data_IF_893835510289
#
_entry.id   IF_893835510289
#
_cell.length_a   1.000
_cell.length_b   1.000
_cell.length_c   1.000
_cell.angle_alpha   90.00
_cell.angle_beta   90.00
_cell.angle_gamma   90.00
#
_symmetry.space_group_name_H-M   'P 1'
#
loop_
_entity.id
_entity.type
_entity.pdbx_description
1 polymer ?
#
# COMPACT_ATOMS: atom_id res chain seq x y z
N UNK A 1 1.85 -67.62 40.41
CA UNK A 1 1.72 -68.74 39.64
C UNK A 1 0.59 -68.74 38.34
N UNK A 2 0.60 -68.49 37.35
CA UNK A 2 -0.12 -68.76 36.05
C UNK A 2 -1.15 -69.91 36.45
N UNK A 3 -2.79 -69.93 35.44
CA UNK A 3 -2.08 -70.61 33.98
C UNK A 3 -3.10 -69.54 33.30
N UNK A 4 -2.59 -69.04 31.92
CA UNK A 4 -2.62 -70.12 30.75
C UNK A 4 -3.91 -70.59 29.73
N UNK A 5 -4.17 -69.60 28.63
CA UNK A 5 -4.13 -70.16 27.32
C UNK A 5 -4.44 -70.93 27.07
N UNK A 6 -5.33 -71.22 26.18
CA UNK A 6 -5.34 -71.85 24.27
C UNK A 6 -6.64 -71.37 24.12
N UNK A 7 -6.41 -71.20 22.30
CA UNK A 7 -6.30 -70.96 20.85
C UNK A 7 -7.47 -72.03 20.41
N UNK A 8 -7.78 -71.09 19.47
CA UNK A 8 -8.49 -71.97 18.21
C UNK A 8 -8.37 -70.98 16.67
N UNK A 9 -7.26 -71.44 16.14
CA UNK A 9 -6.76 -70.81 14.85
C UNK A 9 -7.90 -71.18 13.64
N UNK A 10 -8.01 -69.86 12.85
CA UNK A 10 -8.56 -70.24 11.26
C UNK A 10 -7.29 -69.64 10.79
N UNK A 11 -6.61 -70.08 9.51
CA UNK A 11 -5.94 -69.67 8.72
C UNK A 11 -6.45 -70.08 7.31
N UNK A 12 -6.70 -69.46 6.70
CA UNK A 12 -6.87 -69.26 4.88
C UNK A 12 -6.22 -67.71 4.49
N UNK A 13 -5.26 -67.77 4.41
CA UNK A 13 -4.77 -67.63 3.16
C UNK A 13 -4.96 -66.99 1.69
N UNK A 14 -4.17 -66.28 1.13
CA UNK A 14 -4.02 -65.85 -0.09
C UNK A 14 -4.94 -65.41 -1.00
N UNK A 15 -5.02 -63.69 -1.21
CA UNK A 15 -5.63 -63.28 -2.37
C UNK A 15 -4.69 -61.76 -2.47
N UNK A 16 -3.70 -61.71 -3.07
CA UNK A 16 -3.25 -60.58 -3.31
C UNK A 16 -4.10 -60.00 -4.72
N UNK A 17 -4.14 -58.78 -3.97
CA UNK A 17 -4.38 -57.28 -5.06
C UNK A 17 -3.30 -56.30 -4.52
N UNK A 18 -2.15 -56.33 -5.37
CA UNK A 18 -1.68 -55.51 -5.24
C UNK A 18 -2.24 -53.87 -6.62
N UNK A 19 -2.72 -53.09 -5.05
CA UNK A 19 -3.55 -51.69 -5.62
C UNK A 19 -1.83 -51.16 -5.60
N UNK A 20 -1.59 -50.86 -6.80
CA UNK A 20 -0.67 -49.57 -6.66
C UNK A 20 -1.36 -48.65 -6.14
N UNK A 21 -0.77 -47.85 -5.53
CA UNK A 21 -1.80 -46.26 -5.06
C UNK A 21 -0.89 -45.39 -6.29
N UNK A 22 -1.45 -45.23 -7.19
CA UNK A 22 -1.07 -43.88 -7.99
C UNK A 22 -1.10 -42.54 -7.17
N UNK A 23 -0.12 -42.31 -7.10
CA UNK A 23 -0.23 -41.13 -5.98
C UNK A 23 -1.46 -40.02 -6.28
N UNK A 24 -2.12 -39.87 -4.99
CA UNK A 24 -3.07 -38.82 -4.74
C UNK A 24 -2.22 -37.46 -4.87
N UNK A 25 -2.23 -36.75 -5.86
CA UNK A 25 -2.20 -35.39 -6.22
C UNK A 25 -2.62 -34.97 -4.96
N UNK A 26 -2.22 -34.51 -3.82
CA UNK A 26 -2.65 -33.87 -2.35
C UNK A 26 -2.21 -32.46 -3.35
N UNK A 27 -3.20 -31.83 -3.85
CA UNK A 27 -3.70 -30.46 -4.39
C UNK A 27 -3.47 -29.67 -2.98
N UNK A 28 -2.59 -29.53 -2.16
CA UNK A 28 -2.67 -28.57 -0.62
C UNK A 28 -3.92 -27.58 -1.03
N UNK A 29 -4.31 -27.12 0.12
CA UNK A 29 -5.48 -26.89 0.11
C UNK A 29 -5.64 -25.22 0.49
N UNK A 30 -5.36 -24.50 -0.62
CA UNK A 30 -5.11 -22.73 -0.76
C UNK A 30 -5.93 -22.33 -0.17
N UNK A 31 -5.90 -21.54 0.62
CA UNK A 31 -7.26 -20.64 1.33
C UNK A 31 -6.93 -19.45 0.50
N UNK A 32 -8.21 -18.93 0.19
CA UNK A 32 -8.59 -17.39 -0.46
C UNK A 32 -9.12 -16.38 0.62
N UNK A 33 -8.04 -15.35 0.66
CA UNK A 33 -9.01 -14.54 0.83
C UNK A 33 -8.87 -12.99 0.21
N UNK A 34 -10.23 -12.43 0.63
CA UNK A 34 -10.49 -10.68 -0.45
C UNK A 34 -10.27 -9.87 0.74
N UNK A 35 -9.89 -8.92 0.12
CA UNK A 35 -9.61 -7.59 0.84
C UNK A 35 -9.66 -6.40 0.12
N UNK A 36 -10.58 -5.40 0.84
CA UNK A 36 -10.78 -4.24 -0.78
C UNK A 36 -9.15 -3.63 -0.48
N UNK A 37 -8.19 -3.62 0.29
CA UNK A 37 -7.13 -2.59 0.40
C UNK A 37 -6.25 -3.59 1.19
N UNK A 38 -4.73 -2.83 1.60
CA UNK A 38 -4.07 -3.79 2.13
C UNK A 38 -3.40 -2.17 3.05
N UNK A 39 -2.74 -3.07 4.01
CA UNK A 39 -1.83 -2.12 5.49
C UNK A 39 -0.90 -1.54 4.70
N UNK A 40 -0.74 -0.16 4.99
CA UNK A 40 0.64 0.72 4.60
C UNK A 40 1.64 -0.08 5.02
N UNK A 41 2.82 0.52 4.47
CA UNK A 41 4.32 -0.44 4.95
C UNK A 41 4.94 0.56 4.62
N UNK A 42 6.03 0.72 5.83
CA UNK A 42 7.29 1.63 4.92
C UNK A 42 8.44 1.19 4.89
N UNK A 43 8.62 -0.16 5.23
CA UNK A 43 9.49 -1.01 4.80
C UNK A 43 9.28 -2.50 4.42
N UNK A 44 9.98 -3.21 3.55
CA UNK A 44 9.97 -4.58 3.09
C UNK A 44 10.03 -5.43 4.19
N UNK A 45 10.58 -5.49 5.40
CA UNK A 45 10.34 -6.29 6.69
C UNK A 45 8.75 -6.18 7.27
N UNK A 46 8.11 -5.05 7.11
CA UNK A 46 6.65 -5.28 8.08
C UNK A 46 6.08 -6.38 6.81
N UNK A 47 5.28 -7.06 7.77
CA UNK A 47 3.96 -8.19 7.12
C UNK A 47 2.90 -7.49 6.08
N UNK A 48 2.44 -8.67 4.96
CA UNK A 48 1.58 -8.06 4.28
C UNK A 48 0.31 -8.15 4.99
N UNK A 49 -0.63 -7.67 4.98
CA UNK A 49 -1.94 -7.77 5.63
C UNK A 49 -2.74 -6.80 4.75
N UNK A 50 -4.07 -7.55 4.18
CA UNK A 50 -5.29 -7.38 3.78
C UNK A 50 -5.71 -6.47 4.76
N UNK A 51 -6.48 -5.66 4.52
CA UNK A 51 -7.38 -4.50 5.46
C UNK A 51 -9.08 -4.43 4.79
N UNK A 52 -10.27 -4.15 5.98
CA UNK A 52 -11.19 -4.80 5.09
C UNK A 52 -11.95 -6.06 4.34
N UNK A 53 -11.66 -6.88 4.83
CA UNK A 53 -12.27 -8.13 4.03
C UNK A 53 -13.68 -7.64 3.33
N UNK A 54 -14.09 -8.52 1.93
CA UNK A 54 -14.86 -8.70 0.96
C UNK A 54 -15.39 -10.05 0.94
N UNK A 55 -16.11 -9.54 -0.01
CA UNK A 55 -16.96 -11.11 -0.45
C UNK A 55 -16.89 -11.15 -2.42
N UNK A 56 -17.05 -12.45 -3.09
CA UNK A 56 -17.54 -12.20 -4.45
C UNK A 56 -18.56 -11.57 -4.35
N UNK A 57 -19.52 -11.34 -3.75
CA UNK A 57 -20.73 -10.94 -3.93
C UNK A 57 -20.98 -9.23 -4.04
N UNK A 58 -20.27 -8.35 -3.00
CA UNK A 58 -19.44 -7.19 -2.83
C UNK A 58 -18.42 -6.18 -2.87
N UNK A 59 -18.07 -7.34 -4.27
CA UNK A 59 -16.57 -6.58 -4.75
C UNK A 59 -16.54 -5.66 -5.94
N UNK A 60 -17.63 -5.68 -6.13
CA UNK A 60 -18.27 -4.86 -7.34
C UNK A 60 -16.74 -4.90 -8.76
N UNK A 61 -17.06 -3.81 -9.54
CA UNK A 61 -15.83 -3.72 -10.56
C UNK A 61 -14.80 -2.67 -9.78
N UNK A 62 -15.02 -2.42 -8.38
CA UNK A 62 -14.09 -1.70 -7.35
C UNK A 62 -12.45 -2.89 -7.60
N UNK A 63 -11.54 -2.12 -7.08
CA UNK A 63 -10.17 -2.53 -6.73
C UNK A 63 -10.24 -3.84 -5.71
N UNK A 64 -9.60 -4.48 -5.70
CA UNK A 64 -9.77 -5.38 -4.25
C UNK A 64 -7.91 -6.36 -4.71
N UNK A 65 -7.68 -6.95 -3.18
CA UNK A 65 -6.79 -7.44 -3.52
C UNK A 65 -7.14 -9.09 -3.00
N UNK A 66 -6.31 -10.21 -3.52
CA UNK A 66 -6.83 -11.53 -3.17
C UNK A 66 -5.20 -12.08 -2.98
N UNK A 67 -5.83 -12.55 -1.74
CA UNK A 67 -4.46 -13.34 -1.08
C UNK A 67 -4.65 -14.91 -1.00
N UNK A 68 -3.72 -15.91 -1.58
CA UNK A 68 -3.65 -16.93 -1.73
C UNK A 68 -2.57 -17.45 -0.95
N UNK A 69 -2.94 -17.92 0.25
CA UNK A 69 -2.13 -19.11 1.67
C UNK A 69 -2.13 -20.76 1.16
N UNK A 70 -1.10 -20.97 1.34
CA UNK A 70 -0.81 -22.41 1.57
C UNK A 70 -1.11 -22.75 2.92
N UNK A 71 -1.44 -23.96 3.73
CA UNK A 71 -1.87 -25.05 4.23
C UNK A 71 -0.85 -24.31 5.69
N UNK A 72 0.12 -23.98 5.94
CA UNK A 72 1.01 -23.28 6.69
C UNK A 72 0.64 -21.81 7.05
N UNK A 73 -0.21 -21.12 6.33
CA UNK A 73 -1.34 -20.10 6.52
C UNK A 73 0.48 -18.73 5.80
N UNK A 74 0.90 -19.38 5.20
CA UNK A 74 1.89 -18.44 4.69
C UNK A 74 1.45 -17.74 3.20
N UNK A 75 1.60 -16.62 2.93
CA UNK A 75 0.75 -15.65 1.60
C UNK A 75 1.60 -16.23 0.53
N UNK A 76 1.09 -17.52 -0.40
CA UNK A 76 1.75 -17.87 -1.58
C UNK A 76 1.66 -16.77 -2.89
N UNK A 77 0.72 -15.89 -3.05
CA UNK A 77 0.21 -15.49 -4.04
C UNK A 77 -0.59 -14.15 -3.55
N UNK A 78 -0.65 -12.88 -4.15
CA UNK A 78 -1.22 -11.83 -4.05
C UNK A 78 -1.42 -11.06 -5.66
N UNK A 79 -2.69 -10.99 -5.85
CA UNK A 79 -3.57 -11.06 -6.94
C UNK A 79 -4.03 -9.09 -6.67
N UNK A 80 -3.50 -8.34 -7.29
CA UNK A 80 -4.63 -6.77 -7.72
C UNK A 80 -5.38 -7.46 -8.85
N UNK A 81 -6.84 -7.03 -8.34
CA UNK A 81 -8.02 -7.54 -9.64
C UNK A 81 -8.29 -5.61 -9.30
N UNK A 82 -8.45 -5.38 -10.44
CA UNK A 82 -9.72 -3.84 -10.57
C UNK A 82 -10.40 -4.18 -12.03
N UNK A 83 -11.69 -3.48 -11.81
CA UNK A 83 -12.55 -4.05 -12.71
C UNK A 83 -12.75 -5.50 -13.54
N UNK A 84 -12.95 -6.52 -12.37
CA UNK A 84 -12.76 -8.01 -12.79
C UNK A 84 -11.42 -8.40 -13.38
N UNK A 85 -10.52 -7.47 -13.94
CA UNK A 85 -9.64 -8.29 -14.19
C UNK A 85 -8.10 -8.51 -13.38
N UNK A 86 -7.15 -8.91 -13.59
CA UNK A 86 -5.83 -8.61 -12.91
C UNK A 86 -5.40 -7.26 -13.63
N UNK A 87 -4.65 -6.47 -12.53
CA UNK A 87 -4.28 -4.96 -13.55
C UNK A 87 -3.34 -4.77 -12.17
N UNK A 88 -2.19 -4.21 -13.11
CA UNK A 88 -0.81 -3.61 -12.67
C UNK A 88 -1.81 -2.27 -12.10
N UNK A 89 -0.25 -1.42 -11.28
CA UNK A 89 -0.84 -0.51 -10.38
C UNK A 89 -1.55 -0.07 -9.26
N UNK A 90 -2.40 0.83 -8.37
CA UNK A 90 -2.79 1.35 -7.01
C UNK A 90 -2.14 1.83 -6.30
N UNK A 91 -2.72 1.99 -5.24
CA UNK A 91 -1.95 2.66 -4.48
C UNK A 91 -0.41 2.81 -4.27
N UNK A 92 0.11 4.06 -4.71
CA UNK A 92 1.45 4.14 -4.33
C UNK A 92 2.43 4.55 -3.10
N UNK A 93 1.49 4.06 -2.51
CA UNK A 93 2.12 3.95 -0.90
C UNK A 93 2.46 2.46 -0.65
N UNK A 94 2.17 1.44 -1.17
CA UNK A 94 2.04 -0.12 -1.11
C UNK A 94 4.14 -0.30 -1.51
N UNK A 95 4.89 0.92 -2.25
CA UNK A 95 6.10 0.45 -2.42
C UNK A 95 6.22 -0.39 -3.50
N UNK A 96 6.94 -1.96 -3.48
CA UNK A 96 7.71 -2.73 -4.44
C UNK A 96 5.99 -3.17 -5.12
N UNK A 97 5.16 -3.77 -4.55
CA UNK A 97 3.95 -4.66 -4.92
C UNK A 97 3.01 -3.72 -5.28
N UNK A 98 2.93 -2.56 -5.10
CA UNK A 98 1.92 -1.47 -6.03
C UNK A 98 1.81 -1.31 -7.32
N UNK A 99 3.23 -2.00 -7.90
CA UNK A 99 3.17 -1.58 -9.18
C UNK A 99 3.03 -2.87 -10.19
N UNK A 100 2.99 -4.03 -9.55
CA UNK A 100 2.49 -5.15 -9.77
C UNK A 100 1.13 -5.77 -10.13
N UNK A 101 0.99 -6.53 -11.22
CA UNK A 101 -0.43 -7.32 -10.86
C UNK A 101 -0.53 -8.54 -10.38
N UNK A 102 0.19 -9.12 -9.99
CA UNK A 102 0.54 -10.52 -9.40
C UNK A 102 2.06 -10.45 -8.61
N UNK A 103 1.81 -10.90 -7.20
CA UNK A 103 3.14 -11.49 -6.38
C UNK A 103 2.78 -12.93 -5.71
N UNK A 104 4.38 -13.54 -6.01
CA UNK A 104 4.25 -14.42 -5.59
C UNK A 104 5.76 -15.12 -5.00
N UNK A 105 5.45 -16.10 -3.62
CA UNK A 105 5.91 -16.41 -3.06
C UNK A 105 6.45 -17.71 -2.74
N UNK A 106 7.42 -17.90 -2.92
CA UNK A 106 8.25 -19.30 -2.65
C UNK A 106 9.37 -19.09 -1.12
N UNK A 107 8.83 -20.46 -0.48
CA UNK A 107 9.18 -20.63 1.03
C UNK A 107 10.18 -22.04 1.12
N UNK A 108 11.07 -21.81 1.59
CA UNK A 108 12.32 -23.19 1.48
C UNK A 108 12.49 -22.52 3.42
N UNK A 109 13.32 -23.64 3.45
CA UNK A 109 13.82 -23.50 5.06
C UNK A 109 13.93 -22.06 5.87
N UNK A 110 14.90 -21.60 5.30
CA UNK A 110 15.79 -20.16 6.01
C UNK A 110 15.58 -19.47 4.43
N UNK A 111 14.63 -18.98 3.29
CA UNK A 111 14.51 -18.02 2.91
C UNK A 111 13.02 -17.83 2.19
N UNK A 112 12.58 -16.37 1.70
CA UNK A 112 11.26 -16.63 0.80
C UNK A 112 11.76 -15.60 -0.19
N UNK A 113 11.45 -16.26 -1.63
CA UNK A 113 11.61 -15.48 -2.67
C UNK A 113 9.70 -15.17 -3.22
N UNK A 114 10.33 -13.42 -3.29
CA UNK A 114 9.11 -12.92 -3.59
C UNK A 114 9.47 -12.53 -5.07
N UNK A 115 8.38 -12.51 -6.17
CA UNK A 115 8.45 -12.57 -7.70
C UNK A 115 7.74 -11.70 -8.05
N UNK A 116 7.06 -11.04 -8.70
CA UNK A 116 6.58 -9.65 -9.91
C UNK A 116 6.07 -10.16 -10.91
N UNK A 117 5.10 -9.93 -11.62
CA UNK A 117 4.23 -10.33 -12.66
C UNK A 117 3.26 -9.75 -13.33
N UNK A 118 3.06 -9.31 -14.16
CA UNK A 118 1.88 -8.41 -15.13
C UNK A 118 0.64 -9.05 -15.13
N UNK A 119 0.26 -8.11 -16.07
CA UNK A 119 -1.16 -9.05 -16.15
C UNK A 119 -1.52 -9.99 -17.15
N UNK A 120 -0.29 -10.14 -18.28
CA UNK A 120 -0.26 -11.61 -19.06
C UNK A 120 0.99 -12.65 -18.38
N UNK A 121 0.81 -12.37 -16.97
CA UNK A 121 1.96 -13.68 -16.10
C UNK A 121 2.83 -13.80 -16.59
N UNK A 122 3.52 -12.74 -17.28
CA UNK A 122 4.99 -12.96 -17.47
C UNK A 122 5.39 -12.09 -16.01
N UNK A 123 7.07 -12.44 -15.79
CA UNK A 123 7.89 -11.80 -15.22
C UNK A 123 8.07 -9.96 -15.38
N UNK A 124 7.84 -9.18 -14.39
CA UNK A 124 8.12 -7.24 -14.63
C UNK A 124 9.36 -7.16 -13.48
N UNK A 125 9.83 -6.08 -13.84
CA UNK A 125 10.30 -5.41 -12.22
C UNK A 125 9.30 -4.90 -11.80
N UNK A 126 9.58 -4.63 -10.61
CA UNK A 126 8.88 -3.93 -9.79
C UNK A 126 9.22 -2.60 -9.23
N UNK A 127 8.37 -1.68 -8.79
CA UNK A 127 8.75 -0.02 -8.15
C UNK A 127 9.99 0.40 -8.02
N UNK A 128 10.73 -0.90 -7.89
CA UNK A 128 12.59 -0.61 -7.54
C UNK A 128 13.42 -1.05 -8.63
N UNK A 129 12.90 -1.55 -9.59
CA UNK A 129 13.93 -1.87 -10.92
C UNK A 129 14.03 -3.54 -10.40
N UNK A 130 13.58 -4.14 -9.73
CA UNK A 130 14.07 -5.69 -10.12
C UNK A 130 12.70 -6.41 -10.10
N UNK A 131 13.01 -7.79 -10.12
CA UNK A 131 12.38 -8.63 -10.72
C UNK A 131 11.94 -9.44 -9.30
N UNK A 132 13.28 -9.81 -8.96
CA UNK A 132 12.99 -11.28 -7.32
C UNK A 132 13.90 -10.12 -6.45
N UNK A 133 13.18 -10.61 -5.38
CA UNK A 133 13.60 -10.44 -3.75
C UNK A 133 13.75 -11.28 -3.07
N UNK A 134 14.94 -11.78 -2.38
CA UNK A 134 15.27 -13.12 -1.73
C UNK A 134 15.67 -12.21 -0.41
N UNK A 135 14.96 -13.06 0.76
CA UNK A 135 15.20 -12.78 1.99
C UNK A 135 15.77 -13.91 2.47
N UNK A 136 16.70 -13.67 3.32
CA UNK A 136 16.61 -14.27 4.32
C UNK A 136 16.42 -14.36 5.51
N UNK A 137 15.78 -15.61 6.47
CA UNK A 137 15.10 -15.70 7.76
C UNK A 137 15.58 -16.40 8.47
N UNK A 138 16.15 -16.40 10.28
CA UNK A 138 16.56 -16.62 11.03
C UNK A 138 15.54 -18.08 11.50
N UNK A 139 16.14 -18.71 12.62
CA UNK A 139 16.00 -20.18 13.33
C UNK A 139 13.87 -19.40 13.62
N UNK A 140 13.82 -17.98 14.04
CA UNK A 140 12.60 -17.50 14.74
C UNK A 140 11.37 -17.61 13.29
N UNK A 141 12.41 -17.50 12.02
CA UNK A 141 11.28 -17.26 10.81
C UNK A 141 11.67 -15.67 10.84
N UNK A 142 12.64 -15.00 11.36
CA UNK A 142 12.36 -13.66 11.17
C UNK A 142 13.26 -12.74 10.26
N UNK A 143 13.01 -12.17 9.01
CA UNK A 143 14.11 -11.62 8.21
C UNK A 143 15.43 -10.61 8.62
N UNK A 144 16.15 -11.57 8.06
CA UNK A 144 17.47 -11.25 7.91
C UNK A 144 17.97 -10.18 7.50
N UNK A 145 18.16 -10.74 6.23
CA UNK A 145 18.65 -9.70 4.38
C UNK A 145 17.40 -9.78 3.94
N UNK A 146 17.52 -9.10 2.95
CA UNK A 146 17.00 -8.76 1.87
C UNK A 146 17.86 -8.18 0.42
N UNK A 147 17.80 -9.14 -0.89
CA UNK A 147 18.63 -9.07 -1.98
C UNK A 147 18.03 -9.38 -2.70
N UNK A 148 18.09 -8.18 -4.23
CA UNK A 148 17.10 -8.43 -5.18
C UNK A 148 18.17 -9.26 -6.79
N UNK A 149 17.21 -9.57 -7.27
CA UNK A 149 17.54 -10.19 -8.97
C UNK A 149 17.09 -9.41 -9.90
N UNK A 150 17.56 -9.38 -11.45
CA UNK A 150 17.05 -8.64 -12.74
C UNK A 150 16.41 -9.99 -13.32
N UNK A 151 15.80 -9.74 -14.21
CA UNK A 151 15.52 -10.71 -15.42
C UNK A 151 16.43 -11.57 -15.72
N UNK A 152 17.63 -11.31 -15.77
CA UNK A 152 18.49 -12.50 -15.98
C UNK A 152 19.12 -13.64 -14.81
N UNK A 153 18.97 -13.33 -13.59
CA UNK A 153 18.70 -13.48 -12.78
C UNK A 153 20.07 -13.03 -11.87
N UNK A 154 20.80 -12.42 -12.39
CA UNK A 154 21.80 -11.12 -11.62
C UNK A 154 21.58 -10.82 -10.61
N UNK A 155 22.45 -10.69 -9.52
CA UNK A 155 22.22 -10.23 -8.24
C UNK A 155 22.82 -8.40 -8.42
N UNK A 156 21.59 -7.55 -8.40
CA UNK A 156 21.48 -6.21 -8.46
C UNK A 156 21.01 -5.20 -7.23
N UNK A 157 21.50 -4.31 -7.42
CA UNK A 157 21.04 -3.15 -6.49
C UNK A 157 19.72 -2.41 -7.04
N UNK A 158 18.82 -1.98 -5.76
CA UNK A 158 17.95 -1.49 -6.29
C UNK A 158 17.81 -0.07 -6.66
N UNK A 159 16.30 0.65 -7.32
CA UNK A 159 16.56 2.05 -8.33
C UNK A 159 17.40 3.02 -7.11
N UNK A 160 17.24 2.46 -5.73
CA UNK A 160 17.73 3.76 -4.83
C UNK A 160 19.32 3.54 -4.61
N UNK A 161 19.52 2.43 -5.08
CA UNK A 161 21.18 1.98 -4.71
C UNK A 161 21.48 0.84 -4.09
N UNK A 162 20.22 0.67 -3.38
CA UNK A 162 20.53 -0.55 -2.07
C UNK A 162 20.79 -1.93 -2.58
N UNK A 163 22.11 -2.46 -2.49
CA UNK A 163 22.65 -3.87 -2.71
C UNK A 163 21.84 -4.31 -1.87
N UNK A 164 22.32 -4.72 -0.65
CA UNK A 164 21.75 -5.10 0.17
C UNK A 164 21.36 -4.44 1.70
N UNK A 165 20.04 -5.28 1.92
CA UNK A 165 18.78 -4.70 3.52
C UNK A 165 19.46 -5.82 4.33
N UNK A 166 20.02 -5.26 6.02
CA UNK A 166 19.65 -5.98 6.96
C UNK A 166 18.86 -6.06 7.87
N UNK A 167 18.67 -6.62 8.53
CA UNK A 167 17.64 -6.90 10.03
C UNK A 167 18.32 -7.47 10.98
N UNK A 168 18.39 -6.25 12.41
CA UNK A 168 18.74 -6.80 13.65
C UNK A 168 16.94 -6.82 14.02
N UNK A 169 16.61 -7.95 14.83
CA UNK A 169 15.33 -8.33 15.19
C UNK A 169 15.12 -8.60 16.77
N UNK A 170 14.09 -8.26 17.73
CA UNK A 170 14.27 -8.30 19.10
C UNK A 170 13.55 -9.58 19.22
N UNK A 171 13.77 -10.42 20.00
CA UNK A 171 13.05 -12.42 20.32
C UNK A 171 11.23 -12.27 20.18
N UNK A 172 11.18 -11.26 20.40
CA UNK A 172 9.06 -10.76 20.24
C UNK A 172 9.15 -10.05 18.68
N UNK A 173 9.99 -10.14 18.13
CA UNK A 173 9.55 -9.66 16.82
C UNK A 173 9.19 -8.11 16.35
N UNK A 174 8.82 -7.29 17.66
CA UNK A 174 8.44 -5.60 17.80
C UNK A 174 9.27 -4.47 18.05
N UNK A 175 10.38 -4.76 17.91
CA UNK A 175 11.57 -4.33 17.88
C UNK A 175 12.31 -4.81 16.38
N UNK A 176 13.29 -3.63 15.75
CA UNK A 176 13.54 -3.78 14.49
C UNK A 176 14.20 -2.94 14.18
N UNK A 177 15.36 -3.46 13.80
CA UNK A 177 16.97 -2.25 13.38
C UNK A 177 16.95 -2.90 11.84
N UNK A 178 16.95 -1.89 10.71
CA UNK A 178 16.96 -1.77 9.76
C UNK A 178 18.29 -1.04 9.30
N UNK A 179 19.36 -1.71 8.65
CA UNK A 179 20.54 -1.01 7.55
C UNK A 179 20.54 -1.49 6.60
N UNK A 180 20.78 -0.25 5.39
CA UNK A 180 21.10 -0.71 3.86
C UNK A 180 22.29 0.01 3.71
N UNK A 181 22.50 -1.09 2.59
CA UNK A 181 24.32 -0.87 1.91
C UNK A 181 23.89 -1.02 0.69
N UNK A 182 24.64 0.07 -0.38
CA UNK A 182 25.08 -0.29 -1.35
C UNK A 182 26.19 -1.28 -1.85
N UNK A 183 26.38 -1.22 -3.25
CA UNK A 183 27.65 -2.64 -3.82
C UNK A 183 28.63 -2.13 -2.76
N UNK A 184 29.30 -1.27 -2.55
CA UNK A 184 30.20 -0.70 -1.73
C UNK A 184 30.65 -1.52 -0.42
N UNK A 185 29.03 -1.51 -0.20
CA UNK A 185 28.81 -1.27 1.83
C UNK A 185 28.82 -0.33 1.96
N UNK A 186 29.16 1.07 1.54
CA UNK A 186 28.49 2.11 1.91
C UNK A 186 26.73 2.49 2.64
N UNK A 187 26.48 2.67 3.53
CA UNK A 187 25.50 3.05 4.35
C UNK A 187 24.08 3.77 3.35
N UNK A 188 23.03 3.60 3.29
CA UNK A 188 21.79 3.82 2.47
C UNK A 188 20.91 4.67 3.03
N UNK A 189 20.58 5.89 2.29
CA UNK A 189 18.74 5.93 3.13
C UNK A 189 17.98 5.19 2.39
N UNK A 190 16.10 5.37 3.38
CA UNK A 190 15.62 4.49 3.24
C UNK A 190 14.30 4.94 1.72
N UNK A 191 14.68 6.35 2.21
CA UNK A 191 14.10 6.50 0.79
C UNK A 191 14.69 8.60 0.59
N UNK A 192 13.97 9.28 -0.57
CA UNK A 192 14.50 10.09 -0.70
C UNK A 192 12.75 11.18 0.31
N UNK A 193 11.73 10.97 0.61
CA UNK A 193 11.08 11.60 1.83
C UNK A 193 11.48 11.75 2.59
N UNK A 194 11.53 10.79 3.17
CA UNK A 194 12.41 10.41 4.61
C UNK A 194 13.94 10.13 4.58
N UNK A 195 15.02 10.88 4.61
CA UNK A 195 16.68 10.61 4.53
C UNK A 195 17.31 10.01 5.87
N UNK A 196 16.14 9.14 6.42
CA UNK A 196 16.89 8.59 7.59
C UNK A 196 17.86 7.49 6.91
N UNK A 197 18.60 7.05 7.66
CA UNK A 197 19.76 6.01 7.93
C UNK A 197 19.57 4.67 8.20
N UNK A 198 19.92 4.14 9.26
CA UNK A 198 19.81 3.31 10.52
C UNK A 198 18.38 3.75 10.93
N UNK A 199 17.71 2.50 10.69
CA UNK A 199 16.04 2.82 11.42
C UNK A 199 16.25 1.92 12.80
N UNK A 200 15.26 2.28 13.56
CA UNK A 200 14.76 1.98 14.65
C UNK A 200 13.11 1.90 14.27
N UNK A 201 12.47 0.59 14.02
CA UNK A 201 11.09 0.36 13.72
C UNK A 201 10.39 -0.30 15.47
N UNK A 202 9.01 -0.30 15.41
CA UNK A 202 8.17 -0.54 16.57
C UNK A 202 6.80 -0.98 15.87
N UNK A 203 7.06 -2.21 16.35
CA UNK A 203 5.48 -3.19 16.05
C UNK A 203 4.50 -3.39 17.37
N UNK A 204 3.25 -3.48 17.10
CA UNK A 204 2.52 -3.91 17.91
C UNK A 204 2.39 -5.60 18.30
N UNK A 205 1.25 -5.78 18.58
CA UNK A 205 1.49 -7.59 18.41
C UNK A 205 -0.03 -7.97 17.64
N UNK A 206 -0.35 -7.11 16.29
CA UNK A 206 -0.85 -6.79 15.18
C UNK A 206 -0.15 -7.23 14.11
N UNK A 207 1.50 -6.69 14.31
CA UNK A 207 2.84 -6.29 13.37
C UNK A 207 2.43 -4.89 12.74
N UNK A 208 1.84 -3.99 12.99
CA UNK A 208 1.25 -2.91 12.45
C UNK A 208 2.17 -1.77 13.31
N UNK A 209 2.81 -1.09 12.55
CA UNK A 209 4.18 -0.19 12.62
C UNK A 209 3.95 1.31 13.38
N UNK A 210 4.31 1.16 14.89
CA UNK A 210 3.93 2.46 15.38
C UNK A 210 4.58 3.53 15.15
N UNK A 211 6.40 3.23 15.44
CA UNK A 211 7.06 4.34 15.25
C UNK A 211 8.35 3.81 14.29
N UNK A 212 8.80 4.69 13.70
CA UNK A 212 10.31 4.35 12.71
C UNK A 212 11.21 5.84 13.32
N UNK A 213 11.84 5.61 13.93
CA UNK A 213 13.04 6.51 14.50
C UNK A 213 14.25 5.95 13.56
N UNK A 214 14.76 7.36 13.31
CA UNK A 214 16.21 7.53 12.60
C UNK A 214 17.54 7.62 13.86
N UNK A 215 18.39 6.43 13.87
CA UNK A 215 19.44 6.46 14.44
C UNK A 215 20.78 6.57 14.38
N UNK A 216 21.70 7.12 15.11
CA UNK A 216 23.15 6.31 15.09
C UNK A 216 23.72 5.49 15.32
N UNK A 217 24.62 4.84 15.16
CA UNK A 217 25.48 3.46 15.70
C UNK A 217 25.01 2.77 16.65
N UNK A 218 24.91 4.08 17.69
CA UNK A 218 24.60 3.76 19.39
C UNK A 218 23.28 3.23 19.69
N UNK A 219 22.28 3.73 18.64
CA UNK A 219 21.16 3.96 18.69
C UNK A 219 20.18 5.18 18.94
N UNK A 220 20.95 6.27 19.18
CA UNK A 220 20.44 7.86 19.66
C UNK A 220 19.92 8.26 18.72
N UNK A 221 18.51 8.66 18.51
CA UNK A 221 18.03 9.96 17.55
C UNK A 221 18.50 10.47 16.92
N UNK A 222 18.96 11.05 16.17
CA UNK A 222 19.19 12.04 14.83
C UNK A 222 18.21 12.63 13.79
N UNK A 223 17.68 13.75 13.90
CA UNK A 223 17.47 14.42 13.17
C UNK A 223 17.82 14.08 11.39
N UNK A 224 17.11 14.03 10.68
CA UNK A 224 17.33 13.59 9.60
C UNK A 224 18.06 15.28 8.43
N UNK A 225 19.21 14.86 7.87
CA UNK A 225 19.69 16.02 7.35
C UNK A 225 19.03 16.80 6.72
N UNK A 226 17.77 16.21 5.53
CA UNK A 226 16.93 17.41 5.00
C UNK A 226 15.86 17.42 5.52
N UNK A 227 14.82 16.64 5.99
CA UNK A 227 13.70 16.70 6.59
C UNK A 227 13.33 17.70 8.06
N UNK A 228 14.91 17.37 9.02
CA UNK A 228 15.02 17.70 10.17
C UNK A 228 14.27 17.27 10.95
N UNK A 229 14.07 16.24 10.97
CA UNK A 229 13.02 15.14 11.75
C UNK A 229 13.60 13.83 12.32
N UNK A 230 13.57 13.39 13.17
CA UNK A 230 14.18 11.89 13.95
C UNK A 230 12.99 10.70 14.05
N UNK A 231 11.69 10.82 13.98
CA UNK A 231 10.89 9.82 14.53
C UNK A 231 9.30 10.63 13.26
N UNK A 232 9.17 9.31 13.00
CA UNK A 232 7.25 8.91 12.48
C UNK A 232 7.06 8.49 13.53
N UNK A 233 5.66 8.95 13.90
CA UNK A 233 4.94 8.13 14.47
C UNK A 233 3.30 7.79 13.57
N UNK A 234 3.16 6.52 13.81
CA UNK A 234 1.72 6.31 13.00
C UNK A 234 0.32 5.43 13.94
N UNK A 235 -0.71 6.06 14.22
CA UNK A 235 -1.61 5.67 14.92
C UNK A 235 -2.33 4.92 13.95
N UNK A 236 -3.03 3.77 14.41
CA UNK A 236 -3.77 2.99 13.65
C UNK A 236 -5.32 2.54 14.69
N UNK A 237 -6.03 2.77 13.78
CA UNK A 237 -7.48 1.78 14.19
C UNK A 237 -7.16 -0.21 14.08
N UNK A 238 -7.12 -0.50 14.91
CA UNK A 238 -6.69 -1.63 15.33
C UNK A 238 -7.60 -2.53 14.84
N UNK A 239 -9.01 -2.43 15.09
CA UNK A 239 -10.10 -2.91 14.50
C UNK A 239 -10.56 -2.89 12.59
N UNK A 240 -9.58 -2.02 12.64
CA UNK A 240 -10.24 -1.50 10.31
C UNK A 240 -8.74 -1.94 10.36
N UNK A 241 -7.50 -1.97 10.74
CA UNK A 241 -6.20 -1.65 10.59
C UNK A 241 -6.01 -0.55 9.12
N UNK A 242 -6.94 0.56 9.76
CA UNK A 242 -6.42 2.01 8.90
C UNK A 242 -5.63 2.92 9.98
N UNK A 243 -5.05 3.85 8.83
CA UNK A 243 -4.01 4.76 9.72
C UNK A 243 -5.03 6.15 9.41
N UNK A 244 -4.72 5.91 11.08
CA UNK A 244 -5.36 7.17 11.52
C UNK A 244 -4.84 8.56 11.80
N UNK A 245 -3.44 8.60 11.79
CA UNK A 245 -2.65 9.57 12.05
C UNK A 245 -1.13 9.14 11.88
N UNK A 246 -0.76 10.08 10.88
CA UNK A 246 0.89 10.21 10.77
C UNK A 246 1.32 11.83 11.88
N UNK A 247 2.22 11.19 12.20
CA UNK A 247 3.08 12.72 12.89
C UNK A 247 4.86 12.25 13.11
N UNK A 248 5.06 13.28 13.06
CA UNK A 248 7.47 13.46 12.74
C UNK A 248 7.64 14.47 13.67
N UNK A 249 8.82 14.24 14.40
CA UNK A 249 9.01 14.47 15.54
C UNK A 249 10.57 14.67 15.67
N UNK A 250 11.24 15.42 16.09
CA UNK A 250 12.74 15.77 16.02
C UNK A 250 13.28 14.85 17.54
N UNK A 251 14.81 15.06 17.04
CA UNK A 251 15.62 14.17 18.00
C UNK A 251 15.33 14.46 19.38
N UNK A 252 14.29 15.86 20.16
CA UNK A 252 14.08 15.56 21.35
C UNK A 252 12.98 15.34 21.32
N UNK A 253 12.41 14.22 20.56
CA UNK A 253 10.95 13.98 20.53
C UNK A 253 9.89 15.03 20.16
N UNK A 254 10.08 15.75 20.34
CA UNK A 254 9.18 17.50 19.96
C UNK A 254 8.41 17.34 18.62
N UNK A 255 7.04 17.48 18.34
CA UNK A 255 6.19 17.63 17.38
C UNK A 255 7.04 18.47 15.99
N UNK A 256 7.57 18.24 15.27
CA UNK A 256 8.56 19.19 14.20
C UNK A 256 7.22 19.16 12.53
N UNK A 257 7.62 20.55 12.35
CA UNK A 257 6.83 20.64 11.28
C UNK A 257 8.14 20.39 10.22
N UNK A 258 7.78 19.40 9.50
CA UNK A 258 8.47 18.74 7.72
C UNK A 258 9.22 20.22 7.39
N UNK A 259 10.72 20.09 7.44
CA UNK A 259 11.00 21.41 6.79
C UNK A 259 11.02 20.80 5.16
N UNK A 260 11.09 22.21 4.32
CA UNK A 260 10.76 21.83 2.89
C UNK A 260 11.77 21.07 2.19
N UNK A 261 11.65 20.72 1.28
CA UNK A 261 12.38 19.32 0.26
C UNK A 261 12.37 19.39 -1.06
N UNK A 262 13.23 20.29 -1.76
CA UNK A 262 13.56 20.02 -3.10
C UNK A 262 13.16 19.20 -3.99
N UNK A 263 12.95 17.96 -4.13
CA UNK A 263 12.30 17.26 -4.29
C UNK A 263 11.16 16.83 -4.21
N UNK A 264 10.41 17.39 -3.27
CA UNK A 264 9.23 16.91 -3.32
C UNK A 264 8.32 18.75 -2.53
N UNK A 265 8.25 19.30 -3.73
CA UNK A 265 7.45 20.71 -3.26
C UNK A 265 6.20 20.59 -2.76
N UNK A 266 5.67 21.20 -2.11
CA UNK A 266 4.27 21.29 -1.47
C UNK A 266 3.99 20.23 -0.55
N UNK A 267 5.06 19.48 0.27
CA UNK A 267 4.36 18.69 1.01
C UNK A 267 5.84 19.33 2.34
N UNK A 268 5.53 20.01 3.09
CA UNK A 268 6.04 20.52 4.40
C UNK A 268 5.25 21.34 4.44
N UNK A 269 6.03 21.88 6.04
CA UNK A 269 4.92 23.01 6.87
C UNK A 269 4.10 22.47 8.01
N UNK A 270 3.85 21.17 8.23
CA UNK A 270 2.89 20.24 8.83
C UNK A 270 3.74 19.57 9.35
N UNK A 271 3.32 19.00 10.81
CA UNK A 271 3.92 18.38 11.98
C UNK A 271 2.81 16.70 12.29
N UNK A 272 1.98 17.05 11.54
CA UNK A 272 1.00 15.79 11.29
C UNK A 272 0.06 15.54 10.28
N UNK A 273 -0.43 14.09 9.95
CA UNK A 273 -1.98 14.48 8.58
C UNK A 273 -2.38 13.11 9.82
N UNK A 274 -3.69 13.89 9.56
CA UNK A 274 -5.06 12.72 10.34
C UNK A 274 -6.21 12.61 9.49
N UNK A 275 -6.38 11.45 9.13
CA UNK A 275 -7.41 10.64 8.50
C UNK A 275 -8.71 10.19 8.65
N UNK A 276 -9.17 10.07 7.75
CA UNK A 276 -10.96 9.80 7.90
C UNK A 276 -11.09 8.91 6.68
N UNK A 277 -11.57 7.83 7.38
CA UNK A 277 -12.23 6.71 6.60
C UNK A 277 -13.10 6.22 6.73
N UNK A 278 -14.41 5.72 5.30
CA UNK A 278 -15.22 5.15 5.32
C UNK A 278 -15.37 3.64 6.13
N UNK A 279 -16.83 2.99 5.87
CA UNK A 279 -16.69 1.75 6.46
C UNK A 279 -16.07 0.88 5.49
N UNK A 280 -16.14 0.54 4.31
CA UNK A 280 -15.08 -0.02 3.26
C UNK A 280 -13.64 0.42 3.24
N UNK A 281 -13.38 1.38 4.17
CA UNK A 281 -12.01 1.69 4.44
C UNK A 281 -11.56 3.01 3.26
N UNK A 282 -11.63 3.46 2.26
CA UNK A 282 -11.43 4.48 1.53
C UNK A 282 -11.39 5.66 2.57
N UNK A 283 -10.23 6.95 1.98
CA UNK A 283 -9.95 7.60 2.77
C UNK A 283 -10.71 8.54 2.18
N UNK A 284 -11.68 9.06 3.13
CA UNK A 284 -12.82 10.15 2.92
C UNK A 284 -12.24 11.70 3.08
N UNK A 285 -11.21 11.99 3.65
CA UNK A 285 -10.84 13.14 3.98
C UNK A 285 -9.33 12.96 5.05
N UNK A 286 -8.38 13.72 4.66
CA UNK A 286 -7.18 14.45 5.62
C UNK A 286 -7.56 15.71 5.84
N UNK A 287 -6.20 16.34 7.22
CA UNK A 287 -6.39 17.46 7.32
C UNK A 287 -4.97 17.52 8.11
N UNK A 288 -4.37 18.44 7.41
CA UNK A 288 -2.83 18.96 8.05
C UNK A 288 -2.82 19.64 8.88
N UNK A 289 -1.73 19.31 10.16
CA UNK A 289 -1.68 19.96 11.78
C UNK A 289 -0.36 20.88 11.44
N UNK A 290 -0.14 21.61 12.09
CA UNK A 290 1.58 22.32 12.36
C UNK A 290 1.94 21.70 13.38
N UNK A 291 3.13 22.18 14.28
CA UNK A 291 3.70 21.83 15.72
C UNK A 291 2.63 22.58 17.10
N UNK A 292 2.32 23.49 16.11
CA UNK A 292 1.49 24.10 17.81
C UNK A 292 -0.10 23.55 17.61
N UNK A 293 0.14 22.61 16.32
CA UNK A 293 -1.62 21.74 16.23
C UNK A 293 -2.68 22.65 15.81
N UNK A 294 -2.48 23.61 14.92
CA UNK A 294 -3.06 24.45 14.16
C UNK A 294 -3.26 24.04 12.89
N UNK A 295 -4.30 23.85 12.08
CA UNK A 295 -4.17 23.69 10.63
C UNK A 295 -3.73 24.05 9.49
N UNK A 296 -2.94 23.61 8.44
CA UNK A 296 -2.27 23.76 7.40
C UNK A 296 -3.04 23.99 6.11
N UNK A 297 -3.01 25.02 6.04
CA UNK A 297 -3.85 25.27 3.90
C UNK A 297 -2.34 25.92 3.58
N UNK A 298 -2.76 25.43 2.28
CA UNK A 298 -1.87 25.76 1.01
C UNK A 298 -2.50 27.32 0.38
N UNK A 299 -1.08 28.06 0.24
CA UNK A 299 -1.27 29.20 0.02
C UNK A 299 -2.23 29.91 -0.70
N UNK A 300 -2.95 30.16 -1.04
CA UNK A 300 -3.99 30.09 -2.45
C UNK A 300 -5.30 29.32 -2.25
N UNK A 301 -5.49 28.37 -1.67
CA UNK A 301 -6.36 27.68 -1.35
C UNK A 301 -7.25 27.84 -0.19
N UNK A 302 -8.19 28.32 -0.83
CA UNK A 302 -9.60 28.33 0.84
C UNK A 302 -10.03 26.68 1.27
N UNK A 303 -9.26 25.65 0.63
CA UNK A 303 -10.07 24.75 1.85
C UNK A 303 -8.69 23.74 2.13
N UNK A 304 -9.32 23.37 3.38
CA UNK A 304 -7.92 22.71 4.89
C UNK A 304 -8.23 21.41 4.59
N UNK A 305 -9.27 21.16 3.91
CA UNK A 305 -9.73 19.23 3.79
C UNK A 305 -10.53 18.85 2.72
N UNK A 306 -10.48 18.10 1.75
CA UNK A 306 -11.92 17.43 0.73
C UNK A 306 -12.25 16.59 1.60
N UNK A 307 -13.66 16.41 1.24
CA UNK A 307 -14.34 15.05 1.68
C UNK A 307 -14.66 14.26 0.35
N UNK A 308 -14.05 13.22 0.36
CA UNK A 308 -14.85 12.46 -1.00
C UNK A 308 -15.71 11.55 -0.76
N UNK A 309 -16.67 11.09 -1.19
CA UNK A 309 -17.75 10.50 -1.91
C UNK A 309 -17.66 9.39 -2.56
N UNK A 310 -17.85 8.25 -1.55
CA UNK A 310 -17.60 6.82 -2.84
C UNK A 310 -19.05 5.78 -3.01
N UNK A 311 -18.70 5.19 -3.89
CA UNK A 311 -19.87 4.63 -4.40
C UNK A 311 -19.79 2.83 -3.06
N UNK A 312 -20.54 2.03 -3.37
CA UNK A 312 -20.23 0.54 -2.85
C UNK A 312 -19.00 -0.33 -3.67
N UNK A 313 -18.45 0.31 -4.46
CA UNK A 313 -17.07 -0.33 -5.24
C UNK A 313 -16.20 0.50 -5.30
N UNK A 314 -16.16 1.40 -4.27
CA UNK A 314 -15.11 2.64 -3.95
C UNK A 314 -14.63 3.81 -5.57
N UNK A 315 -15.56 3.85 -6.31
CA UNK A 315 -15.34 4.92 -6.99
C UNK A 315 -15.90 6.10 -6.66
N UNK A 316 -14.90 7.33 -6.37
CA UNK A 316 -15.63 8.86 -6.06
C UNK A 316 -16.75 9.02 -6.83
N UNK A 317 -17.65 9.36 -6.21
CA UNK A 317 -18.62 10.00 -6.90
C UNK A 317 -19.01 11.35 -6.56
N UNK A 318 -18.14 12.05 -5.75
CA UNK A 318 -18.24 13.26 -5.38
C UNK A 318 -16.93 13.57 -4.22
N UNK A 319 -16.53 14.89 -4.71
CA UNK A 319 -15.55 15.62 -3.99
C UNK A 319 -16.15 16.75 -3.35
N UNK A 320 -15.78 17.26 -2.24
CA UNK A 320 -16.05 18.67 -1.50
C UNK A 320 -15.52 19.29 -0.68
N UNK A 321 -15.08 20.50 -1.08
CA UNK A 321 -14.09 21.38 -0.39
C UNK A 321 -14.50 22.26 1.16
N UNK A 322 -14.07 21.67 2.03
CA UNK A 322 -14.17 22.77 3.27
C UNK A 322 -12.90 23.33 4.17
N UNK A 323 -13.31 24.37 4.63
CA UNK A 323 -13.12 25.47 5.12
C UNK A 323 -12.55 24.71 6.32
N UNK A 324 -11.90 25.57 7.80
CA UNK A 324 -11.11 25.29 9.23
C UNK A 324 -12.49 25.16 9.86
N UNK A 325 -13.85 25.91 9.31
CA UNK A 325 -14.61 25.86 10.20
C UNK A 325 -16.12 24.31 9.44
N UNK A 326 -15.10 23.78 8.98
CA UNK A 326 -16.31 22.41 8.07
C UNK A 326 -17.10 23.19 7.29
N UNK A 327 -17.34 24.23 6.70
CA UNK A 327 -18.01 25.12 6.00
C UNK A 327 -17.66 24.49 4.48
N UNK A 328 -18.69 24.59 3.87
CA UNK A 328 -18.11 24.28 1.98
C UNK A 328 -17.74 25.06 1.59
N UNK A 329 -16.45 25.51 0.90
CA UNK A 329 -15.12 26.63 0.55
C UNK A 329 -15.10 26.25 -1.06
N UNK A 330 -14.04 27.40 -1.53
CA UNK A 330 -13.48 27.18 -3.25
C UNK A 330 -12.33 26.82 -3.08
N UNK A 331 -11.70 25.80 -3.43
CA UNK A 331 -10.62 25.43 -3.35
C UNK A 331 -9.48 26.37 -4.17
N UNK A 332 -8.20 25.88 -4.49
CA UNK A 332 -7.53 27.07 -4.78
C UNK A 332 -7.87 27.40 -6.21
N UNK A 333 -8.41 26.68 -6.92
CA UNK A 333 -8.93 26.36 -8.97
C UNK A 333 -10.11 27.07 -8.90
N UNK A 334 -10.78 27.68 -7.50
CA UNK A 334 -13.12 28.14 -7.88
C UNK A 334 -13.31 26.99 -7.54
N UNK A 335 -13.21 25.80 -7.03
CA UNK A 335 -14.18 24.74 -7.35
C UNK A 335 -14.64 24.57 -5.59
N UNK A 336 -16.15 24.62 -5.31
CA UNK A 336 -16.31 23.77 -4.20
C UNK A 336 -16.74 22.10 -4.40
N UNK A 337 -17.28 21.83 -5.46
CA UNK A 337 -17.71 20.39 -5.17
C UNK A 337 -17.17 19.98 -6.75
N UNK A 338 -16.69 18.50 -6.99
CA UNK A 338 -16.41 18.26 -7.88
C UNK A 338 -17.22 16.64 -7.90
N UNK A 339 -18.20 16.74 -9.20
CA UNK A 339 -18.84 15.58 -9.43
C UNK A 339 -18.47 14.28 -10.37
N UNK A 340 -18.41 13.21 -9.98
CA UNK A 340 -17.71 12.17 -11.13
C UNK A 340 -19.12 11.14 -11.72
N UNK A 341 -19.39 11.49 -12.86
CA UNK A 341 -20.36 10.21 -13.79
C UNK A 341 -19.06 9.34 -14.04
N UNK A 342 -20.12 8.03 -14.12
CA UNK A 342 -19.76 7.19 -14.60
C UNK A 342 -20.83 6.01 -15.24
N UNK A 343 -20.15 5.16 -16.09
CA UNK A 343 -20.74 4.13 -16.83
C UNK A 343 -21.20 2.63 -15.67
N UNK A 344 -21.75 2.23 -16.00
CA UNK A 344 -22.01 0.72 -15.29
C UNK A 344 -20.81 -0.08 -14.81
N UNK A 345 -19.87 0.12 -15.78
CA UNK A 345 -18.36 -0.35 -15.55
C UNK A 345 -17.77 0.06 -14.65
N UNK A 346 -17.76 1.65 -14.12
CA UNK A 346 -17.33 2.52 -13.39
C UNK A 346 -16.08 3.38 -14.27
N UNK A 347 -16.03 3.61 -15.71
CA UNK A 347 -15.40 4.39 -16.65
C UNK A 347 -15.83 5.56 -16.17
N UNK A 348 -15.19 6.87 -16.05
CA UNK A 348 -16.18 7.79 -15.92
C UNK A 348 -16.52 8.79 -17.13
N UNK A 349 -17.58 8.94 -16.97
CA UNK A 349 -17.64 9.27 -18.49
C UNK A 349 -17.36 10.84 -18.43
N UNK A 350 -18.06 11.61 -16.94
CA UNK A 350 -17.79 13.23 -17.11
C UNK A 350 -17.10 13.52 -15.67
N UNK A 351 -16.75 14.58 -15.48
CA UNK A 351 -15.96 15.56 -14.54
C UNK A 351 -17.06 16.71 -14.80
N UNK A 352 -17.40 17.21 -13.34
CA UNK A 352 -18.11 18.39 -13.24
C UNK A 352 -17.98 19.33 -12.50
N UNK A 353 -17.61 20.28 -12.19
CA UNK A 353 -17.34 21.54 -11.17
C UNK A 353 -18.24 22.35 -11.51
N UNK A 354 -18.47 22.38 -9.47
CA UNK A 354 -19.87 23.73 -8.90
C UNK A 354 -19.32 24.52 -8.33
N UNK A 355 -19.37 25.50 -7.93
CA UNK A 355 -19.48 26.77 -6.95
C UNK A 355 -20.21 26.03 -5.78
N UNK A 356 -20.16 27.51 -5.31
CA UNK A 356 -20.37 27.30 -3.62
C UNK A 356 -22.33 27.27 -3.77
N UNK A 357 -22.61 27.95 -5.09
CA UNK A 357 -24.50 28.02 -5.28
C UNK A 357 -24.71 26.53 -5.80
N UNK A 358 -23.89 25.67 -6.33
CA UNK A 358 -24.14 24.77 -7.02
C UNK A 358 -24.45 24.69 -8.14
N UNK A 359 -23.96 26.22 -8.98
CA UNK A 359 -24.12 25.87 -10.59
C UNK A 359 -22.30 25.98 -10.89
N UNK A 360 -22.62 25.43 -12.05
CA UNK A 360 -21.14 25.01 -13.22
C UNK A 360 -20.45 25.93 -13.05
N UNK A 361 -18.99 26.07 -12.95
CA UNK A 361 -17.94 27.19 -13.31
C UNK A 361 -17.06 26.87 -13.58
N UNK A 362 -16.07 27.52 -14.24
CA UNK A 362 -14.55 27.30 -14.81
C UNK A 362 -13.81 27.74 -13.85
N UNK A 363 -13.08 26.36 -14.37
CA UNK A 363 -11.52 26.17 -13.45
C UNK A 363 -11.18 27.47 -13.47
N UNK A 364 -9.76 27.84 -12.17
CA UNK A 364 -9.20 29.14 -12.91
C UNK A 364 -7.96 28.92 -13.79
N UNK A 365 -7.73 27.81 -14.23
CA UNK A 365 -6.32 27.40 -13.89
C UNK A 365 -6.78 26.94 -15.62
N UNK A 366 -8.09 26.76 -16.33
CA UNK A 366 -7.72 25.98 -17.38
C UNK A 366 -9.05 26.75 -18.52
N UNK A 367 -9.94 26.95 -17.16
CA UNK A 367 -11.52 27.92 -17.51
C UNK A 367 -12.41 26.70 -17.96
N UNK A 368 -12.03 25.10 -17.82
CA UNK A 368 -12.99 23.94 -17.69
C UNK A 368 -14.04 23.97 -16.73
N UNK A 369 -15.37 23.57 -17.14
CA UNK A 369 -16.52 23.20 -16.33
C UNK A 369 -17.03 22.05 -15.78
N UNK A 370 -16.67 21.45 -17.16
CA UNK A 370 -16.95 19.89 -17.80
C UNK A 370 -15.99 19.15 -18.19
N UNK A 371 -15.34 18.34 -18.26
CA UNK A 371 -14.56 17.25 -19.13
C UNK A 371 -16.10 15.97 -19.54
N UNK A 372 -16.04 15.62 -20.81
CA UNK A 372 -16.82 14.75 -21.00
C UNK A 372 -15.44 13.28 -21.49
N UNK A 373 -15.79 12.21 -21.23
CA UNK A 373 -14.80 11.27 -21.54
C UNK A 373 -15.73 10.01 -22.77
N UNK A 374 -15.17 10.44 -23.99
CA UNK A 374 -16.11 9.35 -24.88
C UNK A 374 -14.70 7.85 -25.12
N UNK A 375 -15.25 6.44 -25.17
CA UNK A 375 -14.34 5.43 -24.72
C UNK A 375 -15.12 4.91 -26.46
N UNK A 376 -14.14 5.02 -27.74
CA UNK A 376 -14.39 4.26 -28.78
C UNK A 376 -13.12 4.11 -28.91
N UNK A 377 -13.48 2.49 -29.39
CA UNK A 377 -12.36 1.37 -29.89
C UNK A 377 -11.01 1.54 -28.92
N UNK A 378 -11.57 1.54 -27.24
CA UNK A 378 -10.99 1.70 -26.30
C UNK A 378 -9.56 3.02 -26.06
N UNK A 379 -9.88 3.79 -26.67
CA UNK A 379 -9.09 4.90 -26.81
C UNK A 379 -10.34 6.36 -26.35
N UNK A 380 -9.76 6.77 -24.75
CA UNK A 380 -10.63 8.01 -24.55
C UNK A 380 -10.27 9.08 -25.07
N UNK A 381 -11.28 9.62 -25.97
CA UNK A 381 -11.41 11.33 -26.59
C UNK A 381 -12.22 12.34 -25.06
N UNK A 382 -11.68 13.56 -25.37
CA UNK A 382 -11.51 14.38 -23.55
C UNK A 382 -12.66 15.37 -24.48
N UNK A 383 -13.48 15.67 -24.52
CA UNK A 383 -14.18 17.32 -24.72
C UNK A 383 -14.26 17.95 -23.49
N UNK A 384 -13.89 19.13 -23.84
CA UNK A 384 -13.37 20.24 -22.54
C UNK A 384 -14.85 21.63 -22.60
N UNK A 385 -15.23 21.41 -21.81
CA UNK A 385 -16.13 22.21 -21.87
C UNK A 385 -16.54 23.45 -20.58
N UNK A 386 -17.11 25.09 -20.99
CA UNK A 386 -16.89 25.95 -20.21
C UNK A 386 -18.18 25.33 -19.71
N UNK A 387 -18.64 26.54 -18.59
CA UNK A 387 -19.99 26.48 -17.75
C UNK A 387 -21.13 26.91 -18.76
N UNK A 388 -21.16 26.90 -19.97
CA UNK A 388 -22.06 27.64 -21.12
C UNK A 388 -22.31 26.69 -21.87
N UNK A 389 -21.16 25.35 -21.85
CA UNK A 389 -21.52 24.60 -22.78
C UNK A 389 -20.54 24.72 -23.80
N UNK A 390 -19.39 25.93 -23.94
CA UNK A 390 -18.98 25.75 -24.90
C UNK A 390 -17.23 25.15 -25.15
N UNK A 391 -16.95 24.44 -26.02
CA UNK A 391 -15.82 23.59 -26.44
C UNK A 391 -14.40 24.41 -26.17
N UNK A 392 -14.09 24.25 -25.15
CA UNK A 392 -12.66 24.93 -24.45
C UNK A 392 -11.43 24.05 -25.26
N UNK A 393 -10.65 24.85 -26.53
CA UNK A 393 -9.27 23.96 -27.27
C UNK A 393 -8.25 24.01 -26.05
N UNK A 394 -7.45 23.01 -25.96
CA UNK A 394 -6.63 22.86 -25.60
C UNK A 394 -5.47 23.81 -25.94
N UNK A 395 -4.94 25.07 -25.28
CA UNK A 395 -3.65 25.70 -25.51
C UNK A 395 -2.64 24.70 -25.19
N UNK A 396 -2.16 24.19 -26.42
CA UNK A 396 -0.81 23.55 -26.52
C UNK A 396 0.69 23.82 -25.35
#
# INVERSE_FOLDING_TARGET
MTPKTLWFVMMCICGGFFCTAVGADTQMAKKEELYRDMVFRSSPYAALQGRHPVTKENIGYGQYYRFIRNDKGQVVRIERWFRKAITRGGYARFGAIASAASVTFDYNDNQMIRRYWDENNQPMENYWGVTEEIFTLDELGHKKTLTYRDKNGDRVADSRGVWITKWDVSQDGKTVIEDRFNKDGNPEKLNEFLDFGRIKMLFDEHGLRLETWNIDAQGKLLNSPQRQVAIVKTFWDESTLDEKKIAWYDAEEKLKNLAPYEKRPGIYGFSSEVYEHDSNGYTVGMIQFDSEGRIVTLPGDGSVFSRNIYDAEGFVLDIRFFNDKGKPTLNGNGVARIEVIRDDTGRTLQNRFYDLMGALTNRKNDGVAVFKLTYTEGQPSIERLDKDGNEISSQN
#
